data_IF_320983797885
#
_entry.id   IF_320983797885
#
_cell.length_a   1.000
_cell.length_b   1.000
_cell.length_c   1.000
_cell.angle_alpha   90.00
_cell.angle_beta   90.00
_cell.angle_gamma   90.00
#
_symmetry.space_group_name_H-M   'P 1'
#
loop_
_entity.id
_entity.type
_entity.pdbx_description
1 polymer ?
#
# COMPACT_ATOMS: atom_id res chain seq x y z
N UNK A 1 -3.37 20.25 1.43
CA UNK A 1 -1.95 20.45 1.67
C UNK A 1 -1.41 20.40 2.90
N UNK A 2 -2.04 22.07 3.14
CA UNK A 2 -1.79 22.83 4.59
C UNK A 2 -2.00 22.13 5.90
N UNK A 3 -3.20 21.26 5.81
CA UNK A 3 -3.97 20.76 7.02
C UNK A 3 -3.16 19.06 6.76
N UNK A 4 -2.08 18.71 6.48
CA UNK A 4 -1.24 17.57 6.78
C UNK A 4 -0.58 17.66 7.43
N UNK A 5 0.20 16.80 8.25
CA UNK A 5 1.48 16.87 9.17
C UNK A 5 2.58 16.76 7.91
N UNK A 6 3.52 17.30 8.57
CA UNK A 6 5.30 16.80 7.81
C UNK A 6 5.34 15.37 7.17
N UNK A 7 6.13 15.42 6.38
CA UNK A 7 6.37 14.18 5.29
C UNK A 7 5.11 13.61 5.27
N UNK A 8 3.66 13.43 4.82
CA UNK A 8 3.00 12.83 4.68
C UNK A 8 2.52 12.54 3.86
N UNK A 9 1.72 11.35 2.85
CA UNK A 9 0.85 11.03 2.20
C UNK A 9 -0.30 11.15 2.30
N UNK A 10 -0.50 11.99 0.69
CA UNK A 10 -2.36 11.93 0.56
C UNK A 10 -2.67 10.54 -0.60
N UNK A 11 -3.06 10.02 -0.24
CA UNK A 11 -4.06 8.96 -0.80
C UNK A 11 -5.23 9.44 -1.54
N UNK A 12 -5.29 9.72 -2.79
CA UNK A 12 -6.20 10.13 -3.63
C UNK A 12 -7.35 9.75 -4.67
N UNK A 13 -7.88 10.16 -5.24
CA UNK A 13 -8.45 8.96 -6.40
C UNK A 13 -9.31 9.28 -7.71
N UNK A 14 -8.63 9.52 -8.61
CA UNK A 14 -8.51 10.00 -9.89
C UNK A 14 -7.95 11.41 -9.92
N UNK A 15 -8.18 12.33 -11.05
CA UNK A 15 -7.31 13.06 -11.28
C UNK A 15 -7.69 14.82 -11.24
N UNK A 16 -9.11 14.44 -10.60
CA UNK A 16 -9.77 16.00 -10.60
C UNK A 16 -9.10 16.52 -8.77
N UNK A 17 -9.28 15.22 -8.15
CA UNK A 17 -8.30 15.42 -6.96
C UNK A 17 -6.79 15.89 -6.93
N UNK A 18 -6.30 14.87 -7.97
CA UNK A 18 -4.87 14.83 -7.70
C UNK A 18 -4.07 16.04 -8.52
N UNK A 19 -4.52 16.33 -9.31
CA UNK A 19 -3.66 17.20 -10.52
C UNK A 19 -3.78 19.06 -9.80
N UNK A 20 -5.01 19.62 -9.18
CA UNK A 20 -4.86 20.77 -8.08
C UNK A 20 -4.21 20.11 -7.06
N UNK A 21 -3.52 19.72 -6.49
CA UNK A 21 -2.62 19.03 -5.42
C UNK A 21 -1.05 19.24 -6.44
N UNK A 22 -0.85 18.54 -7.26
CA UNK A 22 0.04 18.59 -8.40
C UNK A 22 0.99 20.00 -8.37
N UNK A 23 -0.16 20.73 -9.02
CA UNK A 23 -0.20 21.88 -9.30
C UNK A 23 0.12 23.15 -8.12
N UNK A 24 -0.41 22.86 -6.94
CA UNK A 24 -0.04 23.70 -6.07
C UNK A 24 1.48 22.95 -5.46
N UNK A 25 1.88 21.77 -5.59
CA UNK A 25 3.14 21.55 -5.39
C UNK A 25 4.25 21.75 -6.02
N UNK A 26 4.01 22.10 -7.84
CA UNK A 26 4.89 22.42 -8.65
C UNK A 26 5.06 23.63 -9.85
N UNK A 27 3.95 23.88 -9.32
CA UNK A 27 3.66 25.55 -10.10
C UNK A 27 3.64 26.48 -8.55
N UNK A 28 3.21 26.53 -7.25
CA UNK A 28 3.23 27.31 -6.36
C UNK A 28 4.33 26.96 -5.25
N UNK A 29 5.14 26.22 -5.64
CA UNK A 29 5.88 25.18 -4.37
C UNK A 29 5.54 24.90 -3.13
N UNK A 30 3.94 24.82 -2.96
CA UNK A 30 3.40 24.50 -1.72
C UNK A 30 3.81 22.88 -1.16
N UNK A 31 4.31 23.17 0.21
CA UNK A 31 4.21 21.15 0.62
C UNK A 31 4.69 20.63 -0.16
N UNK A 32 6.07 20.74 -0.68
CA UNK A 32 6.88 19.88 -1.22
C UNK A 32 7.13 18.23 -0.41
N UNK A 33 7.50 18.66 0.85
CA UNK A 33 7.76 17.69 1.48
C UNK A 33 6.33 16.76 1.71
N UNK A 34 5.21 17.11 1.42
CA UNK A 34 4.13 16.22 1.09
C UNK A 34 4.05 14.96 -0.16
N UNK A 35 3.77 13.39 0.07
CA UNK A 35 3.43 12.58 -1.17
C UNK A 35 2.42 12.75 -1.50
N UNK A 36 2.21 13.29 -2.55
CA UNK A 36 0.65 13.18 -3.21
C UNK A 36 0.94 11.85 -4.32
N UNK A 37 -0.13 10.75 -3.64
CA UNK A 37 -0.84 9.81 -4.80
C UNK A 37 -1.86 9.30 -5.05
N UNK A 38 -1.53 9.16 -6.30
CA UNK A 38 -3.21 8.90 -7.13
C UNK A 38 -3.38 7.50 -6.92
N UNK A 39 -4.22 6.92 -6.23
CA UNK A 39 -4.66 5.65 -5.62
C UNK A 39 -4.62 4.46 -7.59
N UNK A 40 -5.94 5.51 -8.22
CA UNK A 40 -6.08 4.79 -9.41
C UNK A 40 -4.66 4.72 -10.59
N UNK A 41 -3.98 5.56 -10.15
CA UNK A 41 -2.31 5.30 -11.24
C UNK A 41 -1.45 4.52 -10.94
N UNK A 42 -1.59 3.94 -9.77
CA UNK A 42 -0.88 2.56 -9.26
C UNK A 42 -1.67 1.92 -9.53
N UNK A 43 -2.18 1.51 -10.47
CA UNK A 43 -2.54 0.39 -12.02
C UNK A 43 -1.36 0.03 -12.56
N UNK A 44 -0.82 1.40 -12.94
CA UNK A 44 0.27 1.85 -13.86
C UNK A 44 1.70 1.36 -13.43
N UNK A 45 2.53 0.49 -14.32
CA UNK A 45 4.27 0.48 -13.92
C UNK A 45 4.56 1.34 -13.40
N UNK A 46 4.89 2.25 -14.38
CA UNK A 46 5.60 3.62 -14.55
C UNK A 46 5.35 4.45 -13.18
N UNK A 47 4.19 4.07 -12.77
CA UNK A 47 3.89 5.46 -11.80
C UNK A 47 4.00 4.90 -10.63
N UNK A 48 4.32 3.19 -9.78
CA UNK A 48 5.02 3.00 -9.02
C UNK A 48 6.34 2.99 -9.12
N UNK A 49 6.88 2.64 -10.31
CA UNK A 49 8.40 3.19 -10.65
C UNK A 49 8.53 4.43 -9.75
N UNK A 50 7.55 5.54 -10.50
CA UNK A 50 8.06 6.99 -9.75
C UNK A 50 7.77 6.73 -8.43
N UNK A 51 6.64 6.03 -7.93
CA UNK A 51 6.90 6.37 -6.13
C UNK A 51 8.03 5.98 -5.43
N UNK A 52 9.14 5.18 -6.11
CA UNK A 52 9.93 4.38 -5.34
C UNK A 52 11.05 4.86 -5.49
N UNK A 53 10.99 6.30 -6.16
CA UNK A 53 12.15 7.65 -6.32
C UNK A 53 11.74 8.73 -5.44
N UNK A 54 12.56 9.14 -4.70
CA UNK A 54 12.38 10.83 -3.94
C UNK A 54 12.12 11.84 -5.16
N UNK A 55 11.03 12.51 -4.93
CA UNK A 55 10.28 13.06 -5.35
C UNK A 55 9.91 14.78 -4.33
N UNK A 56 10.63 15.69 -5.37
CA UNK A 56 10.41 17.24 -4.35
C UNK A 56 11.49 17.16 -3.26
N UNK A 57 10.76 17.18 -2.16
CA UNK A 57 11.35 17.39 -0.71
C UNK A 57 10.94 16.10 0.15
N UNK A 58 9.60 14.94 -0.60
CA UNK A 58 9.39 14.16 -0.09
C UNK A 58 10.23 12.59 -0.28
N UNK A 59 10.32 11.84 0.70
CA UNK A 59 11.24 10.68 0.34
C UNK A 59 10.31 9.27 -0.52
N UNK A 60 11.45 8.52 -1.31
CA UNK A 60 10.37 7.43 -1.60
C UNK A 60 9.66 7.00 -1.06
N UNK A 61 8.26 6.46 -1.13
CA UNK A 61 7.56 5.42 -0.76
C UNK A 61 7.90 3.85 -0.18
N UNK A 62 7.75 3.42 0.95
CA UNK A 62 8.42 2.13 0.97
C UNK A 62 8.00 1.06 0.76
N UNK A 63 7.76 0.94 -0.85
CA UNK A 63 7.23 -0.30 -1.65
C UNK A 63 8.27 -0.94 -1.57
N UNK A 64 8.04 -2.41 -0.94
CA UNK A 64 8.88 -3.75 -1.04
C UNK A 64 8.90 -4.92 -2.05
N UNK A 65 7.89 -4.88 -2.83
CA UNK A 65 7.39 -5.91 -3.90
C UNK A 65 8.77 -5.82 -4.80
N UNK A 66 9.26 -6.70 -5.45
CA UNK A 66 9.98 -6.62 -6.15
C UNK A 66 9.43 -6.20 -7.59
N UNK A 67 10.40 -5.78 -8.54
CA UNK A 67 9.56 -5.02 -9.99
C UNK A 67 8.71 -6.30 -10.80
N UNK A 68 9.26 -7.49 -10.63
CA UNK A 68 8.54 -9.02 -11.57
C UNK A 68 6.98 -8.70 -10.48
N UNK A 69 6.66 -8.34 -9.66
CA UNK A 69 5.55 -9.05 -8.66
C UNK A 69 3.94 -7.84 -9.29
N UNK A 70 4.74 -6.88 -9.79
CA UNK A 70 3.65 -5.99 -10.16
C UNK A 70 3.94 -5.15 -11.81
N UNK A 71 4.78 -5.93 -12.62
CA UNK A 71 5.01 -5.79 -13.79
C UNK A 71 4.56 -6.47 -14.79
N UNK A 72 4.71 -6.56 -16.16
CA UNK A 72 3.74 -7.33 -17.38
C UNK A 72 3.10 -8.32 -16.84
N UNK A 73 2.19 -8.94 -16.87
CA UNK A 73 0.75 -10.23 -16.63
C UNK A 73 0.50 -9.87 -14.87
N UNK A 74 1.11 -9.68 -14.00
CA UNK A 74 0.45 -9.30 -12.79
C UNK A 74 -0.07 -8.07 -12.29
N UNK A 75 -1.03 -8.21 -13.61
CA UNK A 75 -2.10 -7.25 -13.09
C UNK A 75 -3.23 -7.26 -12.20
N UNK A 76 -3.16 -8.06 -11.33
CA UNK A 76 -3.76 -9.13 -10.87
C UNK A 76 -3.57 -10.19 -10.12
N UNK A 77 -3.76 -10.39 -9.10
CA UNK A 77 -3.38 -11.62 -7.41
C UNK A 77 -4.25 -11.58 -7.52
N UNK A 78 -4.69 -13.74 -7.42
CA UNK A 78 -6.04 -14.11 -7.14
C UNK A 78 -6.12 -13.95 -5.54
N UNK A 79 -6.87 -14.48 -5.35
CA UNK A 79 -7.60 -14.85 -3.92
C UNK A 79 -7.78 -15.89 -3.52
N UNK A 80 -6.84 -16.75 -2.90
CA UNK A 80 -7.16 -18.65 -3.07
C UNK A 80 -7.41 -18.16 -1.03
N UNK A 81 -7.97 -18.49 -0.65
CA UNK A 81 -8.00 -18.51 1.29
C UNK A 81 -7.70 -19.87 1.24
N UNK A 82 -6.38 -20.02 2.48
CA UNK A 82 -5.98 -20.94 2.88
C UNK A 82 -5.71 -20.90 4.37
N UNK A 83 -6.06 -19.49 4.41
CA UNK A 83 -6.06 -19.47 6.19
C UNK A 83 -7.34 -18.19 6.73
N UNK A 84 -8.13 -18.84 7.26
CA UNK A 84 -9.33 -18.27 7.87
C UNK A 84 -8.86 -17.58 9.04
N UNK A 85 -7.91 -16.97 9.32
CA UNK A 85 -7.18 -16.26 10.47
C UNK A 85 -6.40 -14.72 9.57
N UNK A 86 -6.47 -13.17 10.45
CA UNK A 86 -5.61 -12.53 9.79
C UNK A 86 -4.50 -12.94 10.00
N UNK A 87 -3.36 -12.02 8.99
CA UNK A 87 -2.44 -12.31 8.53
C UNK A 87 -1.59 -10.98 7.93
N UNK A 88 -0.45 -10.56 9.07
CA UNK A 88 0.52 -9.60 9.26
C UNK A 88 0.38 -9.19 7.72
N UNK A 89 0.19 -7.79 7.17
CA UNK A 89 0.65 -6.84 5.76
C UNK A 89 2.07 -7.36 5.47
N UNK A 90 2.80 -7.63 6.36
CA UNK A 90 4.64 -7.84 5.95
C UNK A 90 4.60 -9.33 5.80
N UNK A 91 3.99 -10.37 6.10
CA UNK A 91 3.90 -11.77 6.03
C UNK A 91 3.37 -11.86 4.56
N UNK A 92 2.13 -11.67 4.22
CA UNK A 92 1.41 -11.48 3.11
C UNK A 92 1.93 -10.77 1.62
N UNK A 93 2.87 -10.16 1.69
CA UNK A 93 4.46 -9.18 1.10
C UNK A 93 5.10 -9.95 1.12
N UNK A 94 5.82 -11.12 1.86
CA UNK A 94 6.59 -12.08 1.63
C UNK A 94 6.53 -13.63 1.19
N UNK A 95 4.88 -13.80 1.39
CA UNK A 95 4.13 -14.96 0.44
C UNK A 95 4.03 -14.40 -1.12
N UNK A 96 3.82 -13.10 -1.36
CA UNK A 96 3.76 -12.93 -2.98
C UNK A 96 5.36 -12.69 -3.41
N UNK A 97 6.06 -11.87 -2.45
CA UNK A 97 7.27 -12.07 -3.19
C UNK A 97 8.44 -13.81 -3.12
N UNK A 98 7.38 -14.16 -2.61
CA UNK A 98 7.98 -15.96 -3.25
C UNK A 98 8.23 -16.35 -3.80
N UNK A 99 9.55 -16.80 -4.50
CA UNK A 99 9.54 -17.55 -5.83
C UNK A 99 8.75 -19.49 -5.23
N UNK A 100 8.82 -19.69 -4.17
CA UNK A 100 8.18 -20.91 -3.81
C UNK A 100 7.07 -21.15 -4.67
N UNK A 101 7.59 -22.76 -5.27
CA UNK A 101 6.33 -23.25 -5.78
C UNK A 101 4.74 -23.11 -4.87
N UNK A 102 4.88 -23.55 -3.86
CA UNK A 102 3.98 -23.78 -2.20
C UNK A 102 2.92 -22.54 -2.86
N UNK A 103 3.69 -21.55 -2.77
CA UNK A 103 3.05 -20.02 -2.79
C UNK A 103 2.41 -19.56 -3.86
N UNK A 104 2.38 -20.50 -5.10
CA UNK A 104 2.00 -20.13 -6.25
C UNK A 104 0.41 -21.22 -7.12
N UNK A 105 -0.46 -20.62 -7.61
CA UNK A 105 -1.30 -21.29 -8.03
C UNK A 105 -0.70 -22.03 -9.60
N UNK A 106 -1.02 -23.42 -9.55
CA UNK A 106 -0.76 -23.80 -11.02
C UNK A 106 -2.07 -23.57 -11.79
N UNK A 107 -1.87 -23.14 -13.22
CA UNK A 107 -3.05 -22.28 -14.11
C UNK A 107 -2.71 -23.42 -15.13
N UNK A 108 -3.67 -23.75 -15.80
CA UNK A 108 -4.53 -24.67 -17.02
C UNK A 108 -3.20 -24.13 -18.17
N UNK A 109 -2.92 -23.29 -18.24
CA UNK A 109 -2.04 -23.05 -19.04
C UNK A 109 -0.20 -23.52 -19.00
N UNK A 110 -0.24 -23.93 -17.57
CA UNK A 110 1.05 -24.57 -17.49
C UNK A 110 1.82 -23.15 -16.01
N UNK A 111 1.53 -22.09 -16.34
CA UNK A 111 2.29 -20.98 -15.42
C UNK A 111 1.85 -20.93 -14.50
N UNK A 112 1.76 -20.89 -13.45
CA UNK A 112 2.09 -20.21 -12.03
C UNK A 112 1.58 -18.53 -11.68
N UNK A 113 0.68 -18.36 -10.98
CA UNK A 113 0.31 -17.38 -10.52
C UNK A 113 0.22 -16.90 -8.98
N UNK A 114 0.94 -15.63 -8.03
CA UNK A 114 0.81 -15.66 -7.20
C UNK A 114 -0.71 -15.05 -7.09
N UNK A 115 -0.77 -15.44 -5.80
CA UNK A 115 -2.57 -15.54 -4.78
C UNK A 115 -2.20 -15.41 -2.85
N UNK A 116 -3.18 -14.45 -3.20
CA UNK A 116 -3.38 -13.71 -1.94
C UNK A 116 -3.71 -14.67 -0.71
N UNK A 117 -3.51 -15.47 0.13
CA UNK A 117 -3.95 -16.95 1.24
C UNK A 117 -4.80 -16.74 2.16
N UNK A 118 -5.22 -15.43 2.27
CA UNK A 118 -5.76 -15.05 3.47
C UNK A 118 -6.83 -13.40 3.33
N UNK A 119 -8.11 -13.56 3.21
CA UNK A 119 -8.97 -12.12 3.15
C UNK A 119 -8.33 -11.43 4.05
N UNK A 120 -7.91 -11.49 5.21
CA UNK A 120 -7.91 -10.66 6.98
C UNK A 120 -6.48 -10.33 7.16
N UNK A 121 -6.45 -8.95 6.82
CA UNK A 121 -5.43 -8.31 6.80
C UNK A 121 -4.50 -7.27 8.33
N UNK A 122 -4.20 -8.09 8.93
CA UNK A 122 -3.43 -7.09 10.56
C UNK A 122 -1.98 -6.15 9.94
N UNK A 123 -2.62 -5.19 10.22
CA UNK A 123 -1.40 -4.09 10.22
C UNK A 123 -1.09 -3.57 11.63
N UNK A 124 -0.39 -3.93 12.23
CA UNK A 124 0.10 -3.47 13.35
C UNK A 124 0.13 -1.81 13.46
N UNK A 125 0.06 -1.67 14.79
CA UNK A 125 -0.16 0.03 15.13
C UNK A 125 1.02 0.53 15.74
N UNK A 126 1.74 0.86 15.58
CA UNK A 126 3.66 1.73 16.44
C UNK A 126 2.58 3.18 17.17
N UNK A 127 2.23 2.80 18.26
CA UNK A 127 1.74 3.77 19.05
C UNK A 127 2.58 5.03 19.48
N UNK A 128 3.75 4.68 19.81
CA UNK A 128 5.05 5.13 20.12
C UNK A 128 5.18 6.91 18.90
N UNK A 129 5.12 6.15 17.32
CA UNK A 129 5.27 6.91 16.78
C UNK A 129 3.80 7.74 16.20
N UNK A 130 2.56 7.53 16.75
CA UNK A 130 1.64 7.54 16.55
C UNK A 130 0.80 8.95 17.66
N UNK A 131 2.14 8.93 18.46
CA UNK A 131 2.32 10.24 19.87
C UNK A 131 3.37 10.95 18.79
N UNK A 132 4.23 10.81 18.73
CA UNK A 132 5.22 11.59 18.48
C UNK A 132 5.28 12.15 17.33
N UNK A 133 4.10 12.00 16.24
CA UNK A 133 4.47 12.41 14.99
C UNK A 133 3.07 13.26 15.31
N UNK A 134 2.41 13.28 16.19
CA UNK A 134 1.16 14.04 16.71
C UNK A 134 -0.35 13.81 16.06
N UNK A 135 -0.28 12.79 15.39
CA UNK A 135 -1.45 12.00 14.79
C UNK A 135 -2.56 11.66 15.95
N UNK A 136 -1.88 11.71 17.58
CA UNK A 136 -2.68 11.38 18.55
C UNK A 136 -1.92 11.59 19.92
N UNK A 137 -2.92 12.61 20.30
CA UNK A 137 -2.55 13.25 21.62
C UNK A 137 -2.22 12.18 22.84
N UNK A 138 -1.17 12.57 23.70
CA UNK A 138 -0.80 11.57 24.70
C UNK A 138 -2.10 11.18 25.47
N UNK A 139 -2.96 11.99 25.73
CA UNK A 139 -4.43 11.40 26.93
C UNK A 139 -5.14 10.73 26.17
N UNK A 140 -5.06 10.72 24.37
CA UNK A 140 -5.68 9.56 23.91
C UNK A 140 -5.40 8.24 23.59
N UNK A 141 -3.59 8.32 24.28
CA UNK A 141 -2.82 7.50 23.65
C UNK A 141 -3.75 5.69 24.29
N UNK A 142 -4.56 5.86 25.16
CA UNK A 142 -5.62 4.84 25.81
C UNK A 142 -6.29 4.36 24.85
N UNK A 143 -6.78 4.86 23.90
CA UNK A 143 -7.77 4.76 23.06
C UNK A 143 -7.07 4.08 21.45
N UNK A 144 -6.48 3.99 22.04
CA UNK A 144 -5.17 2.97 20.37
C UNK A 144 -5.42 1.93 20.57
N UNK A 145 -5.92 1.06 19.51
CA UNK A 145 -5.57 -0.54 19.18
C UNK A 145 -4.31 -0.57 19.11
N UNK A 146 -3.56 -2.20 18.99
CA UNK A 146 -2.46 -2.51 18.48
C UNK A 146 -2.57 -2.77 17.67
N UNK A 147 -3.71 -3.27 16.60
CA UNK A 147 -3.60 -4.00 15.55
C UNK A 147 -4.65 -3.09 14.44
N UNK A 148 -4.65 -2.68 13.23
CA UNK A 148 -5.95 -2.58 12.38
C UNK A 148 -6.33 -3.65 11.71
N UNK A 149 -7.52 -3.86 11.62
CA UNK A 149 -7.92 -5.02 10.31
C UNK A 149 -8.66 -4.86 9.13
N UNK A 150 -7.76 -5.02 8.08
CA UNK A 150 -8.69 -4.85 6.49
C UNK A 150 -9.08 -6.22 6.37
N UNK A 151 -10.78 -6.33 5.89
CA UNK A 151 -11.40 -7.38 5.60
C UNK A 151 -11.69 -7.19 3.92
N UNK A 152 -11.21 -8.08 3.55
CA UNK A 152 -11.62 -8.24 1.83
C UNK A 152 -12.89 -8.61 1.42
N UNK A 153 -14.02 -7.70 1.01
CA UNK A 153 -14.95 -8.22 0.29
C UNK A 153 -15.21 -9.86 -0.03
N UNK A 154 -15.89 -10.73 0.82
CA UNK A 154 -15.68 -11.88 0.03
C UNK A 154 -16.57 -12.64 -1.26
N UNK A 155 -17.13 -11.59 -1.80
CA UNK A 155 -16.86 -11.51 -3.00
C UNK A 155 -16.32 -11.03 -4.17
N UNK A 156 -15.01 -10.87 -4.10
CA UNK A 156 -13.91 -10.33 -4.50
C UNK A 156 -13.15 -12.06 -4.82
N UNK A 157 -12.58 -11.51 -5.63
CA UNK A 157 -12.04 -12.88 -6.43
C UNK A 157 -10.17 -12.98 -6.24
N UNK A 158 -9.85 -11.66 -6.93
CA UNK A 158 -8.59 -11.03 -7.26
C UNK A 158 -8.34 -9.66 -6.73
N UNK A 159 -7.37 -9.16 -6.05
CA UNK A 159 -6.73 -7.92 -5.92
C UNK A 159 -6.29 -7.16 -7.41
N UNK A 160 -6.66 -5.95 -7.47
CA UNK A 160 -5.79 -5.52 -8.62
C UNK A 160 -4.22 -4.52 -8.39
N UNK A 161 -3.68 -4.71 -9.42
CA UNK A 161 -2.40 -3.69 -8.83
C UNK A 161 -2.15 -3.06 -7.91
N UNK A 162 -3.11 -1.89 -8.19
CA UNK A 162 -3.33 -0.70 -7.03
C UNK A 162 -4.07 -1.40 -5.78
N UNK A 163 -4.80 -2.24 -5.54
CA UNK A 163 -4.46 -2.63 -3.80
C UNK A 163 -3.98 -3.45 -3.67
N UNK A 164 -2.77 -4.51 -4.22
CA UNK A 164 -1.82 -5.10 -4.04
C UNK A 164 -0.66 -3.95 -3.33
N UNK A 165 -0.38 -3.17 -4.55
CA UNK A 165 0.15 -2.01 -3.89
C UNK A 165 0.00 -1.20 -2.85
N UNK A 166 -1.40 -0.85 -2.57
CA UNK A 166 -1.70 -0.38 -1.41
C UNK A 166 -1.45 -1.19 -0.14
N UNK A 167 -1.58 -2.52 -0.24
CA UNK A 167 -1.34 -3.57 0.74
C UNK A 167 0.50 -3.31 1.23
N UNK A 168 0.81 -3.32 0.24
CA UNK A 168 2.88 -3.36 0.21
C UNK A 168 2.80 -1.80 0.62
N UNK A 169 2.24 -1.04 0.49
CA UNK A 169 2.53 0.38 1.24
C UNK A 169 2.51 0.29 2.77
N UNK A 170 0.94 -0.18 2.81
CA UNK A 170 0.55 -0.48 4.35
C UNK A 170 1.35 -1.36 5.17
N UNK A 171 1.78 -2.39 4.49
CA UNK A 171 3.08 -3.16 5.36
C UNK A 171 3.93 -2.51 6.07
N UNK A 172 5.04 -1.72 4.66
CA UNK A 172 6.05 -1.01 5.34
C UNK A 172 5.77 0.48 5.68
N UNK A 173 4.66 0.97 5.96
CA UNK A 173 4.94 2.35 6.26
C UNK A 173 4.94 1.92 8.50
N UNK A 174 5.45 3.10 9.05
CA UNK A 174 5.36 2.69 10.16
C UNK A 174 4.41 3.80 10.99
N UNK A 175 2.98 2.94 10.91
CA UNK A 175 1.71 3.60 11.35
C UNK A 175 1.56 4.00 13.16
#
# INVERSE_FOLDING_TARGET
LNSTLPNAIIMNYGDNDTFPLWYAQEVEGVRKDVRVMNMSSLGAEWYIDQMRIKSNDSDPLPFSLPRSKYTYRNETVLIQELFNRPIPAKQLNEWIASEDPRTMLPMTSGEKMDFLPSRQIAIPVNKQNAIESGIVKPEDAHLMVDTVYLNINPNKHYLTRDELMLIDLLANFDW
#
